data_IF_446803233049
#
_entry.id   IF_446803233049
#
_cell.length_a   1.000
_cell.length_b   1.000
_cell.length_c   1.000
_cell.angle_alpha   90.00
_cell.angle_beta   90.00
_cell.angle_gamma   90.00
#
_symmetry.space_group_name_H-M   'P 1'
#
loop_
_entity.id
_entity.type
_entity.pdbx_description
1 polymer ?
#
# COMPACT_ATOMS: atom_id res chain seq x y z
N UNK A 1 11.10 9.38 3.75
CA UNK A 1 10.41 8.00 2.86
C UNK A 1 11.74 8.53 1.25
N UNK A 2 12.31 7.78 0.70
CA UNK A 2 13.10 7.74 0.15
C UNK A 2 12.86 8.00 -1.37
N UNK A 3 12.16 7.50 -1.79
CA UNK A 3 11.54 7.51 -2.95
C UNK A 3 11.19 9.18 -3.50
N UNK A 4 10.30 10.03 -2.70
CA UNK A 4 9.93 11.32 -2.44
C UNK A 4 11.17 11.93 -2.71
N UNK A 5 12.68 11.67 -1.62
CA UNK A 5 13.87 12.29 -2.04
C UNK A 5 14.94 12.80 -3.06
N UNK A 6 14.69 11.01 -4.12
CA UNK A 6 15.23 10.52 -5.39
C UNK A 6 14.32 11.66 -6.38
N UNK A 7 13.06 11.88 -6.08
CA UNK A 7 12.13 12.40 -7.04
C UNK A 7 12.00 13.57 -7.11
N UNK A 8 12.70 14.34 -5.80
CA UNK A 8 12.41 15.72 -5.32
C UNK A 8 10.94 16.47 -5.39
N UNK A 9 10.13 15.50 -4.50
CA UNK A 9 8.49 15.67 -4.48
C UNK A 9 8.10 14.92 -3.11
N UNK A 10 7.28 15.85 -2.63
CA UNK A 10 6.16 15.43 -1.34
C UNK A 10 5.02 14.66 -1.53
N UNK A 11 4.61 14.39 -2.91
CA UNK A 11 3.48 13.50 -2.94
C UNK A 11 3.56 12.79 -4.12
N UNK A 12 3.66 10.99 -4.46
CA UNK A 12 4.67 9.99 -4.85
C UNK A 12 3.27 8.66 -4.87
N UNK A 13 3.40 8.55 -5.97
CA UNK A 13 2.62 7.09 -6.12
C UNK A 13 3.73 5.90 -6.96
N UNK A 14 3.42 4.74 -6.19
CA UNK A 14 4.23 3.65 -6.06
C UNK A 14 2.63 2.49 -6.56
N UNK A 15 3.22 1.14 -7.05
CA UNK A 15 2.78 -0.41 -6.85
C UNK A 15 2.84 -0.96 -5.75
N UNK A 16 2.00 -1.37 -5.04
CA UNK A 16 2.15 -2.51 -4.02
C UNK A 16 1.36 -3.73 -4.86
N UNK A 17 1.92 -5.25 -4.31
CA UNK A 17 1.03 -6.25 -4.75
C UNK A 17 0.11 -6.82 -3.34
N UNK A 18 -0.50 -6.84 -3.45
CA UNK A 18 -1.99 -7.71 -2.98
C UNK A 18 -2.49 -9.00 -3.33
N UNK A 19 -2.59 -9.78 -2.36
CA UNK A 19 -3.00 -10.62 -2.52
C UNK A 19 -4.69 -10.67 -2.66
N UNK A 20 -5.53 -11.54 -3.74
CA UNK A 20 -6.59 -11.54 -3.63
C UNK A 20 -6.70 -12.85 -3.02
N UNK A 21 -7.57 -12.72 -1.44
CA UNK A 21 -7.46 -14.24 -0.73
C UNK A 21 -9.27 -13.83 -0.46
N UNK A 22 -10.29 -14.08 -1.01
CA UNK A 22 -11.41 -13.18 -0.18
C UNK A 22 -11.52 -14.63 1.26
N UNK A 23 -11.85 -13.72 2.35
CA UNK A 23 -11.98 -14.43 3.56
C UNK A 23 -12.73 -15.46 3.26
N UNK A 24 -14.37 -14.93 2.54
CA UNK A 24 -15.11 -15.94 2.76
C UNK A 24 -15.44 -17.06 1.79
N UNK A 25 -14.05 -17.85 0.91
CA UNK A 25 -13.46 -18.61 0.18
C UNK A 25 -12.69 -19.95 1.34
N UNK A 26 -13.34 -20.55 1.76
CA UNK A 26 -13.26 -21.70 2.51
C UNK A 26 -12.00 -22.50 1.56
N UNK A 27 -10.68 -22.43 1.95
CA UNK A 27 -9.81 -23.22 2.13
C UNK A 27 -8.47 -22.25 0.31
N UNK A 28 -9.05 -21.36 0.60
CA UNK A 28 -8.57 -19.79 -0.27
C UNK A 28 -6.81 -19.66 -0.11
N UNK A 29 -6.28 -20.14 0.88
CA UNK A 29 -4.83 -20.06 1.47
C UNK A 29 -4.26 -21.02 0.64
N UNK A 30 -4.94 -22.40 0.50
CA UNK A 30 -3.87 -22.96 -0.31
C UNK A 30 -4.21 -23.39 -1.49
N UNK A 31 -5.36 -22.44 -2.00
CA UNK A 31 -5.59 -22.68 -3.51
C UNK A 31 -4.31 -22.50 -4.39
N UNK A 32 -4.42 -22.92 -5.55
CA UNK A 32 -3.15 -22.88 -6.71
C UNK A 32 -3.72 -21.84 -7.52
N UNK A 33 -3.38 -20.40 -8.11
CA UNK A 33 -3.90 -19.60 -8.83
C UNK A 33 -3.45 -18.40 -8.51
N UNK A 34 -3.84 -17.45 -10.11
CA UNK A 34 -3.20 -15.99 -10.13
C UNK A 34 -3.79 -15.35 -8.86
N UNK A 35 -3.75 -15.54 -7.43
CA UNK A 35 -4.38 -14.70 -6.37
C UNK A 35 -3.49 -13.46 -6.29
N UNK A 36 -2.59 -12.44 -7.23
CA UNK A 36 -2.25 -11.27 -6.91
C UNK A 36 -2.82 -10.25 -7.69
N UNK A 37 -2.58 -8.97 -7.33
CA UNK A 37 -3.01 -7.80 -7.76
C UNK A 37 -1.88 -6.57 -7.75
N UNK A 38 -1.33 -5.66 -8.26
CA UNK A 38 -0.68 -4.53 -8.08
C UNK A 38 -1.53 -3.55 -8.07
N UNK A 39 -2.10 -2.82 -6.96
CA UNK A 39 -3.20 -1.56 -6.79
C UNK A 39 -1.95 -0.43 -6.70
N UNK A 40 -2.01 0.85 -6.84
CA UNK A 40 -1.66 2.22 -6.59
C UNK A 40 -1.85 2.38 -5.57
N UNK A 41 -0.58 3.28 -4.24
CA UNK A 41 -0.65 3.43 -3.53
C UNK A 41 -0.05 4.49 -3.75
N UNK A 42 -1.09 6.09 -3.22
CA UNK A 42 -0.50 7.55 -3.19
C UNK A 42 -0.20 8.21 -1.61
N UNK A 43 0.97 8.20 -1.53
CA UNK A 43 1.36 8.67 -0.21
C UNK A 43 1.89 10.50 -0.02
N UNK A 44 0.87 11.24 0.11
CA UNK A 44 1.24 12.57 0.26
C UNK A 44 2.14 12.83 1.70
N UNK A 45 3.23 13.55 1.48
CA UNK A 45 4.08 13.95 2.66
C UNK A 45 3.31 15.16 3.18
N UNK A 46 3.32 15.41 4.67
CA UNK A 46 3.21 16.89 5.30
C UNK A 46 4.15 16.64 6.04
N UNK A 47 5.04 17.74 6.15
CA UNK A 47 6.20 17.80 7.18
C UNK A 47 5.68 18.18 8.96
N UNK A 48 4.36 18.85 8.82
CA UNK A 48 3.60 18.74 9.76
C UNK A 48 3.42 17.66 10.67
N UNK A 49 3.13 16.20 10.25
CA UNK A 49 2.77 14.52 10.41
C UNK A 49 4.04 13.78 10.79
N UNK A 50 3.33 13.25 11.57
CA UNK A 50 4.56 12.01 12.88
C UNK A 50 4.44 11.45 11.29
N UNK A 51 5.36 10.62 11.98
CA UNK A 51 5.54 8.92 10.47
C UNK A 51 4.33 7.88 11.35
N UNK A 52 3.99 7.74 12.26
CA UNK A 52 3.03 6.85 13.18
C UNK A 52 1.93 7.59 12.24
N UNK A 53 1.66 8.42 12.65
CA UNK A 53 -0.06 9.18 12.00
C UNK A 53 -0.21 8.96 9.93
N UNK A 54 1.25 8.90 9.30
CA UNK A 54 1.21 9.22 8.09
C UNK A 54 1.18 7.30 7.67
N UNK A 55 1.30 6.43 8.62
CA UNK A 55 1.40 5.27 8.33
C UNK A 55 -0.01 4.50 8.72
N UNK A 56 -0.24 5.29 9.91
CA UNK A 56 -1.58 4.55 10.24
C UNK A 56 -2.91 4.99 9.29
N UNK A 57 -2.64 6.50 8.98
CA UNK A 57 -3.55 7.00 8.11
C UNK A 57 -3.35 5.78 6.23
N UNK A 58 -2.56 5.63 6.02
CA UNK A 58 -2.06 4.80 5.17
C UNK A 58 -2.59 3.39 5.18
N UNK A 59 -2.50 2.87 6.33
CA UNK A 59 -2.79 1.41 6.27
C UNK A 59 -4.52 1.49 6.22
N UNK A 60 -5.25 2.54 6.56
CA UNK A 60 -7.05 2.81 7.09
C UNK A 60 -7.37 3.28 5.14
N UNK A 61 -6.57 3.05 4.57
CA UNK A 61 -7.25 3.37 3.10
C UNK A 61 -6.84 2.13 2.43
N UNK A 62 -6.48 0.80 3.05
CA UNK A 62 -6.66 -0.38 2.39
C UNK A 62 -7.57 -1.16 2.61
#
# INVERSE_FOLDING_TARGET
MVLARLVRRTDVVFGTTVATRPAELAGVESMPGLMMNTVPIRVPLDGGRTVVDMLTALQDRQ
#
